data_IF_108504118953
#
_entry.id   IF_108504118953
#
_cell.length_a   1.000
_cell.length_b   1.000
_cell.length_c   1.000
_cell.angle_alpha   90.00
_cell.angle_beta   90.00
_cell.angle_gamma   90.00
#
_symmetry.space_group_name_H-M   'P 1'
#
loop_
_entity.id
_entity.type
_entity.pdbx_description
1 polymer ?
#
# COMPACT_ATOMS: atom_id res chain seq x y z
N UNK A 1 20.85 -50.37 -2.73
CA UNK A 1 20.29 -49.62 -3.68
C UNK A 1 19.47 -50.63 -4.66
N UNK A 2 18.49 -51.21 -4.04
CA UNK A 2 17.88 -51.81 -5.06
C UNK A 2 16.40 -51.55 -5.92
N UNK A 3 16.27 -50.58 -5.56
CA UNK A 3 14.57 -49.93 -6.35
C UNK A 3 15.27 -49.32 -7.41
N UNK A 4 14.17 -49.56 -8.52
CA UNK A 4 14.64 -49.58 -9.91
C UNK A 4 15.43 -47.89 -10.71
N UNK A 5 16.03 -47.76 -11.28
CA UNK A 5 16.46 -46.27 -11.38
C UNK A 5 15.57 -45.23 -12.48
N UNK A 6 15.40 -44.53 -12.21
CA UNK A 6 14.29 -43.25 -12.89
C UNK A 6 14.64 -43.76 -14.38
N UNK A 7 13.86 -43.01 -15.19
CA UNK A 7 13.72 -43.03 -16.41
C UNK A 7 14.68 -42.37 -17.13
N UNK A 8 15.68 -41.16 -16.25
CA UNK A 8 17.02 -40.54 -16.82
C UNK A 8 18.06 -41.40 -16.62
N UNK A 9 17.64 -42.25 -15.68
CA UNK A 9 19.07 -43.23 -15.69
C UNK A 9 19.62 -43.14 -14.38
N UNK A 10 19.20 -42.64 -13.27
CA UNK A 10 19.40 -41.78 -12.19
C UNK A 10 19.16 -42.68 -11.40
N UNK A 11 19.50 -42.79 -9.57
CA UNK A 11 18.90 -43.57 -9.22
C UNK A 11 17.80 -43.25 -8.47
N UNK A 12 17.08 -44.17 -7.55
CA UNK A 12 15.35 -43.75 -7.16
C UNK A 12 15.77 -42.73 -6.06
N UNK A 13 15.09 -41.71 -5.64
CA UNK A 13 15.49 -40.77 -4.60
C UNK A 13 13.97 -40.31 -4.03
N UNK A 14 14.10 -40.96 -2.43
CA UNK A 14 12.68 -39.90 -1.88
C UNK A 14 12.77 -39.09 -1.74
N UNK A 15 13.86 -38.26 -1.18
CA UNK A 15 14.08 -37.02 -0.53
C UNK A 15 14.73 -36.31 -1.52
N UNK A 16 15.18 -34.91 -1.78
CA UNK A 16 16.65 -34.47 -1.93
C UNK A 16 16.05 -32.37 -1.13
N UNK A 17 17.50 -32.29 -0.72
CA UNK A 17 17.66 -31.29 -0.27
C UNK A 17 18.49 -29.64 -1.15
N UNK A 18 18.34 -29.07 -1.49
CA UNK A 18 19.05 -28.34 -1.90
C UNK A 18 19.70 -27.42 -1.31
N UNK A 19 21.27 -27.65 -0.97
CA UNK A 19 22.38 -26.59 -0.32
C UNK A 19 22.58 -25.63 -1.03
N UNK A 20 22.24 -24.06 -0.82
CA UNK A 20 22.56 -22.74 -1.05
C UNK A 20 21.81 -21.95 -1.49
N UNK A 21 22.06 -20.46 -1.46
CA UNK A 21 20.11 -20.02 -1.82
C UNK A 21 19.23 -20.29 -3.21
N UNK A 22 18.37 -20.13 -2.63
CA UNK A 22 17.47 -20.64 -3.70
C UNK A 22 17.55 -20.07 -5.04
N UNK A 23 17.62 -20.99 -5.94
CA UNK A 23 17.88 -19.62 -7.12
C UNK A 23 16.59 -18.50 -6.80
N UNK A 24 16.92 -17.55 -7.37
CA UNK A 24 16.33 -16.53 -7.49
C UNK A 24 15.89 -16.56 -9.17
N UNK A 25 14.20 -16.71 -8.89
CA UNK A 25 13.69 -16.49 -10.26
C UNK A 25 13.72 -15.09 -10.56
N UNK A 26 13.63 -15.03 -12.49
CA UNK A 26 13.36 -13.80 -12.86
C UNK A 26 12.06 -13.23 -12.16
N UNK A 27 11.15 -13.91 -11.66
CA UNK A 27 9.76 -12.84 -11.05
C UNK A 27 9.70 -12.71 -9.79
N UNK A 28 10.76 -13.35 -8.92
CA UNK A 28 11.58 -12.86 -7.39
C UNK A 28 12.58 -10.87 -7.79
N UNK A 29 13.32 -11.38 -8.72
CA UNK A 29 13.99 -10.01 -9.10
C UNK A 29 12.92 -8.74 -9.12
N UNK A 30 12.25 -9.18 -10.45
CA UNK A 30 10.92 -8.56 -10.87
C UNK A 30 10.49 -7.84 -9.17
N UNK A 31 9.63 -8.86 -8.89
CA UNK A 31 8.88 -8.62 -7.15
C UNK A 31 9.83 -7.68 -6.18
N UNK A 32 11.14 -7.75 -6.28
CA UNK A 32 11.90 -6.91 -5.36
C UNK A 32 12.18 -6.09 -5.99
N UNK A 33 12.54 -5.47 -7.41
CA UNK A 33 12.88 -4.14 -7.94
C UNK A 33 11.44 -3.79 -7.74
N UNK A 34 10.31 -4.16 -7.91
CA UNK A 34 9.12 -3.10 -7.64
C UNK A 34 9.01 -2.80 -6.42
N UNK A 35 9.11 -3.62 -5.14
CA UNK A 35 8.97 -3.46 -3.98
C UNK A 35 9.60 -2.30 -3.42
N UNK A 36 11.16 -2.65 -4.02
CA UNK A 36 12.27 -1.39 -3.14
C UNK A 36 11.63 0.15 -4.25
N UNK A 37 11.24 0.17 -5.26
CA UNK A 37 10.73 1.39 -5.68
C UNK A 37 9.30 1.49 -5.13
N UNK A 38 8.54 0.75 -4.81
CA UNK A 38 7.39 1.14 -3.91
C UNK A 38 7.46 1.66 -2.39
N UNK A 39 8.53 1.01 -1.81
CA UNK A 39 8.35 1.41 -0.34
C UNK A 39 8.83 2.99 -0.18
N UNK A 40 9.83 3.92 -1.12
CA UNK A 40 9.86 4.73 -0.87
C UNK A 40 8.77 5.96 -0.78
N UNK A 41 7.89 5.69 -2.10
CA UNK A 41 5.96 6.64 -1.92
C UNK A 41 5.55 5.90 -1.16
N UNK A 42 5.54 4.68 -0.61
CA UNK A 42 4.56 4.72 0.23
C UNK A 42 4.93 5.27 1.80
N UNK A 43 6.30 5.22 1.81
CA UNK A 43 6.78 6.13 3.73
C UNK A 43 6.03 7.53 3.24
N UNK A 44 6.45 8.50 2.12
CA UNK A 44 6.18 9.72 1.42
C UNK A 44 3.93 9.66 1.93
N UNK A 45 3.64 8.47 1.89
CA UNK A 45 2.21 8.96 1.68
C UNK A 45 1.38 8.44 2.99
N UNK A 46 2.35 7.87 3.80
CA UNK A 46 1.88 7.66 5.10
C UNK A 46 1.97 9.06 6.23
N UNK A 47 3.45 9.76 5.79
CA UNK A 47 3.63 10.62 6.53
C UNK A 47 2.48 12.17 6.38
N UNK A 48 2.25 12.26 4.69
CA UNK A 48 1.32 12.76 4.57
C UNK A 48 -0.13 12.39 5.05
N UNK A 49 -0.60 11.20 4.97
CA UNK A 49 -1.44 10.77 6.19
C UNK A 49 -1.59 11.30 7.14
N UNK A 50 -0.39 11.11 7.55
CA UNK A 50 -0.15 11.34 9.53
C UNK A 50 -0.52 12.92 9.42
N UNK A 51 -0.26 13.71 8.61
CA UNK A 51 -0.35 15.22 8.61
C UNK A 51 -1.85 15.13 8.54
N UNK A 52 -2.37 14.96 7.47
CA UNK A 52 -3.49 15.03 6.76
C UNK A 52 -4.74 14.71 8.07
N UNK A 53 -4.49 13.89 9.22
CA UNK A 53 -4.91 13.34 10.18
C UNK A 53 -4.55 13.85 11.60
N UNK A 54 -3.82 15.27 11.81
CA UNK A 54 -3.85 16.03 12.57
C UNK A 54 -5.04 16.79 12.85
N UNK A 55 -5.59 17.22 14.11
CA UNK A 55 -7.70 18.02 14.19
C UNK A 55 -6.72 19.35 13.96
N UNK A 56 -5.42 20.02 14.08
CA UNK A 56 -5.12 21.29 13.78
C UNK A 56 -5.02 21.36 12.16
N UNK A 57 -4.65 20.41 11.49
CA UNK A 57 -4.37 20.68 9.96
C UNK A 57 -5.84 20.68 9.11
N UNK A 58 -6.74 19.77 9.68
CA UNK A 58 -8.18 19.06 9.25
C UNK A 58 -8.99 20.32 10.11
N UNK A 59 -8.81 21.23 10.61
CA UNK A 59 -9.79 22.56 11.44
C UNK A 59 -9.57 23.39 10.42
N UNK A 60 -7.84 23.39 10.08
CA UNK A 60 -7.32 24.69 8.81
C UNK A 60 -7.91 24.41 7.32
N UNK A 61 -7.90 22.89 7.09
CA UNK A 61 -8.18 22.58 5.77
C UNK A 61 -10.11 22.87 6.03
N UNK A 62 -10.75 22.73 6.83
CA UNK A 62 -11.95 22.74 6.93
C UNK A 62 -12.39 24.38 7.13
N UNK A 63 -11.48 25.21 7.75
CA UNK A 63 -11.36 26.86 7.63
C UNK A 63 -11.59 27.34 6.50
N UNK A 64 -10.51 26.63 5.88
CA UNK A 64 -9.99 27.23 4.19
C UNK A 64 -11.53 26.80 3.32
N UNK A 65 -12.04 25.63 3.28
CA UNK A 65 -13.02 25.01 2.00
C UNK A 65 -14.11 25.58 2.91
N UNK A 66 -14.38 25.16 3.97
CA UNK A 66 -15.77 26.44 4.33
C UNK A 66 -16.37 28.06 4.41
N UNK A 67 -15.27 28.44 5.16
CA UNK A 67 -15.07 29.47 5.64
C UNK A 67 -14.57 30.60 4.20
N UNK A 68 -13.57 30.33 3.58
CA UNK A 68 -13.34 31.03 2.74
C UNK A 68 -13.74 31.26 1.56
N UNK A 69 -15.11 30.21 1.58
CA UNK A 69 -16.02 30.45 0.19
C UNK A 69 -17.10 31.02 0.78
N UNK A 70 -17.30 31.23 1.82
CA UNK A 70 -18.67 32.74 2.50
C UNK A 70 -18.57 33.65 2.39
N UNK A 71 -17.32 34.38 1.84
CA UNK A 71 -17.09 35.66 1.95
C UNK A 71 -16.96 36.51 0.39
N UNK A 72 -17.49 35.44 -0.89
CA UNK A 72 -17.58 35.43 -1.73
C UNK A 72 -18.60 35.74 -2.36
N UNK A 73 -19.81 34.84 -2.03
CA UNK A 73 -21.58 34.43 -2.10
C UNK A 73 -22.40 35.58 -1.12
N UNK A 74 -21.65 36.07 -0.24
CA UNK A 74 -22.82 36.69 0.87
C UNK A 74 -24.01 37.87 0.48
N UNK A 75 -24.46 37.19 -0.67
CA UNK A 75 -26.14 37.50 -1.16
C UNK A 75 -26.84 36.54 -1.76
N UNK A 76 -26.95 35.42 -0.93
CA UNK A 76 -27.67 34.41 -0.77
C UNK A 76 -27.95 33.14 0.53
N UNK A 77 -28.49 34.05 1.85
CA UNK A 77 -28.63 33.00 2.64
C UNK A 77 -29.26 31.41 2.20
N UNK A 78 -29.19 30.49 2.81
CA UNK A 78 -29.61 29.61 3.15
C UNK A 78 -28.95 29.12 3.87
N UNK A 79 -29.71 28.25 5.29
CA UNK A 79 -29.16 27.67 5.96
C UNK A 79 -29.44 26.21 5.91
N UNK A 80 -28.24 25.72 5.95
CA UNK A 80 -27.86 24.19 5.70
C UNK A 80 -27.20 23.76 7.03
N UNK A 81 -27.96 23.11 7.63
CA UNK A 81 -27.26 22.15 8.92
C UNK A 81 -27.09 20.92 8.46
N UNK A 82 -26.24 20.85 8.63
CA UNK A 82 -25.27 19.31 8.26
C UNK A 82 -25.30 18.01 9.31
N UNK A 83 -26.82 18.62 10.18
CA UNK A 83 -26.16 17.38 11.39
C UNK A 83 -27.48 16.05 11.15
N UNK A 84 -26.94 15.51 9.98
CA UNK A 84 -27.76 14.12 9.30
C UNK A 84 -26.68 13.46 8.47
N UNK A 85 -25.76 12.29 8.48
CA UNK A 85 -26.35 11.12 9.07
C UNK A 85 -25.03 10.40 9.38
N UNK A 86 -24.68 9.96 10.16
CA UNK A 86 -23.00 9.18 10.14
C UNK A 86 -23.90 7.75 10.73
N UNK A 87 -24.13 6.76 9.90
CA UNK A 87 -24.72 5.48 9.91
C UNK A 87 -24.35 4.80 8.94
#
# INVERSE_FOLDING_TARGET
MLKKKQSNGYYHCESSIVIGPKPIGIRDLINEALRRERMGLQSKVKEIKALLLKPEIQAKIRRELFEGRFVKNGNQGNDVDFSTTLT
#
